data_IF_565333999665
#
_entry.id   IF_565333999665
#
_cell.length_a   1.000
_cell.length_b   1.000
_cell.length_c   1.000
_cell.angle_alpha   90.00
_cell.angle_beta   90.00
_cell.angle_gamma   90.00
#
_symmetry.space_group_name_H-M   'P 1'
#
loop_
_entity.id
_entity.type
_entity.pdbx_description
1 polymer ?
#
# COMPACT_ATOMS: atom_id res chain seq x y z
N UNK A 1 60.72 -3.58 -19.90
CA UNK A 1 61.11 -4.98 -20.30
C UNK A 1 60.99 -5.93 -19.66
N UNK A 2 60.53 -7.01 -20.00
CA UNK A 2 60.58 -8.70 -19.41
C UNK A 2 58.93 -8.80 -18.68
N UNK A 3 58.27 -10.49 -18.75
CA UNK A 3 57.08 -10.44 -18.16
C UNK A 3 57.08 -11.65 -17.43
N UNK A 4 56.20 -11.68 -16.45
CA UNK A 4 55.77 -12.90 -15.99
C UNK A 4 54.78 -13.52 -16.53
N UNK A 5 55.26 -14.55 -16.97
CA UNK A 5 55.05 -16.42 -17.24
C UNK A 5 53.17 -16.82 -16.80
N UNK A 6 52.75 -17.09 -17.46
CA UNK A 6 51.77 -18.04 -17.67
C UNK A 6 52.05 -19.35 -16.68
N UNK A 7 51.42 -20.01 -16.34
CA UNK A 7 51.82 -21.46 -15.26
C UNK A 7 50.05 -22.06 -16.03
N UNK A 8 49.84 -22.77 -16.64
CA UNK A 8 49.18 -24.05 -17.40
C UNK A 8 49.43 -25.17 -15.90
N UNK A 9 48.43 -25.86 -15.18
CA UNK A 9 48.66 -26.94 -14.97
C UNK A 9 47.08 -27.78 -15.75
N UNK A 10 47.34 -29.13 -16.53
CA UNK A 10 46.72 -29.60 -16.86
C UNK A 10 46.54 -30.94 -16.30
N UNK A 11 45.61 -32.13 -16.60
CA UNK A 11 45.07 -33.34 -16.50
C UNK A 11 45.08 -34.61 -15.42
N UNK A 12 44.09 -34.58 -14.97
CA UNK A 12 43.88 -35.25 -14.52
C UNK A 12 42.67 -36.26 -14.84
N UNK A 13 43.05 -37.29 -15.89
CA UNK A 13 41.68 -38.17 -16.32
C UNK A 13 41.74 -39.13 -15.45
N UNK A 14 40.38 -39.12 -15.02
CA UNK A 14 39.87 -40.26 -14.04
C UNK A 14 38.73 -41.01 -15.23
N UNK A 15 39.02 -42.38 -15.70
CA UNK A 15 38.22 -43.19 -16.09
C UNK A 15 37.39 -44.13 -15.46
N UNK A 16 36.44 -43.81 -15.40
CA UNK A 16 35.48 -45.02 -14.35
C UNK A 16 34.20 -45.29 -15.59
N UNK A 17 34.66 -46.75 -15.60
CA UNK A 17 33.35 -47.65 -16.53
C UNK A 17 32.02 -47.46 -15.89
N UNK A 18 31.02 -47.22 -17.40
CA UNK A 18 30.02 -48.08 -17.06
C UNK A 18 29.15 -47.88 -16.01
N UNK A 19 27.59 -47.92 -16.71
CA UNK A 19 26.40 -48.40 -17.19
C UNK A 19 25.40 -47.65 -17.93
N UNK A 20 25.48 -48.10 -19.18
CA UNK A 20 24.62 -47.80 -20.05
C UNK A 20 23.36 -48.32 -19.44
N UNK A 21 22.27 -47.16 -19.58
CA UNK A 21 20.74 -47.46 -19.02
C UNK A 21 20.01 -48.17 -20.25
N UNK A 22 19.81 -49.13 -19.87
CA UNK A 22 18.63 -50.08 -21.23
C UNK A 22 17.42 -49.10 -21.15
N UNK A 23 17.21 -48.45 -22.68
CA UNK A 23 15.97 -47.41 -23.01
C UNK A 23 14.98 -47.90 -22.60
N UNK A 24 13.89 -47.90 -21.50
CA UNK A 24 12.61 -48.19 -21.08
C UNK A 24 11.58 -47.64 -21.77
N UNK A 25 11.30 -48.73 -22.56
CA UNK A 25 9.87 -48.68 -23.56
C UNK A 25 8.76 -48.00 -22.52
N UNK A 26 8.37 -46.74 -23.66
CA UNK A 26 7.16 -45.87 -22.97
C UNK A 26 6.06 -46.93 -22.47
N UNK A 27 5.87 -47.32 -21.29
CA UNK A 27 4.18 -47.61 -20.80
C UNK A 27 3.24 -46.52 -21.27
N UNK A 28 2.47 -47.20 -22.51
CA UNK A 28 1.35 -45.95 -22.94
C UNK A 28 -0.03 -46.34 -21.59
N UNK A 29 0.21 -45.54 -20.99
CA UNK A 29 -0.67 -45.13 -19.98
C UNK A 29 -1.70 -44.60 -20.23
N UNK A 30 -2.87 -45.15 -20.71
CA UNK A 30 -4.57 -44.75 -20.74
C UNK A 30 -4.72 -43.26 -19.72
N UNK A 31 -4.40 -42.09 -20.34
CA UNK A 31 -4.94 -41.20 -20.00
C UNK A 31 -6.34 -40.79 -19.75
N UNK A 32 -6.71 -41.86 -18.17
CA UNK A 32 -8.20 -41.53 -17.86
C UNK A 32 -7.92 -39.89 -17.74
N UNK A 33 -9.26 -39.47 -18.33
CA UNK A 33 -9.72 -38.17 -18.89
C UNK A 33 -9.95 -37.38 -17.02
N UNK A 34 -9.04 -36.58 -16.48
CA UNK A 34 -9.26 -35.59 -15.69
C UNK A 34 -10.91 -35.03 -15.68
N UNK A 35 -11.44 -35.42 -14.68
CA UNK A 35 -12.70 -34.69 -13.95
C UNK A 35 -12.65 -33.07 -14.08
N UNK A 36 -13.66 -32.63 -15.09
CA UNK A 36 -13.61 -31.09 -15.01
C UNK A 36 -13.56 -30.64 -13.60
N UNK A 37 -12.69 -29.62 -13.57
CA UNK A 37 -12.98 -28.54 -12.41
C UNK A 37 -14.61 -28.15 -12.17
N UNK A 38 -15.08 -28.92 -11.01
CA UNK A 38 -16.50 -28.21 -10.41
C UNK A 38 -16.75 -26.76 -10.64
N UNK A 39 -17.53 -26.56 -11.18
CA UNK A 39 -18.15 -25.28 -11.24
C UNK A 39 -17.84 -24.31 -9.92
N UNK A 40 -17.30 -23.11 -9.83
CA UNK A 40 -17.02 -22.53 -8.74
C UNK A 40 -18.14 -22.37 -8.31
N UNK A 41 -18.72 -22.61 -6.66
CA UNK A 41 -19.46 -21.63 -5.93
C UNK A 41 -20.06 -20.22 -6.31
N UNK A 42 -21.28 -20.33 -6.76
CA UNK A 42 -21.68 -19.15 -6.97
C UNK A 42 -21.76 -18.08 -5.57
N UNK A 43 -20.89 -16.98 -5.55
CA UNK A 43 -20.33 -16.39 -4.72
C UNK A 43 -21.92 -16.43 -3.87
N UNK A 44 -21.81 -16.56 -2.87
CA UNK A 44 -23.12 -16.16 -1.70
C UNK A 44 -23.25 -14.63 -1.78
N UNK A 45 -24.47 -14.24 -1.29
CA UNK A 45 -25.24 -12.77 -1.71
C UNK A 45 -24.67 -12.38 -0.42
N UNK A 46 -23.29 -11.16 -0.41
CA UNK A 46 -23.17 -10.24 0.67
C UNK A 46 -24.34 -10.16 1.08
N UNK A 47 -24.56 -10.27 2.78
CA UNK A 47 -25.56 -9.21 3.42
C UNK A 47 -25.48 -8.16 3.63
N UNK A 48 -26.54 -7.27 3.38
CA UNK A 48 -26.75 -6.03 3.03
C UNK A 48 -26.00 -5.15 4.53
N UNK A 49 -25.17 -4.70 5.03
CA UNK A 49 -24.46 -4.28 5.61
C UNK A 49 -25.44 -3.36 5.95
N UNK A 50 -26.31 -2.82 7.02
CA UNK A 50 -26.71 -2.12 7.42
C UNK A 50 -26.01 -0.59 7.27
N UNK A 51 -26.93 0.14 5.98
CA UNK A 51 -26.14 1.49 5.68
C UNK A 51 -26.41 2.30 6.75
N UNK A 52 -25.23 2.73 7.54
CA UNK A 52 -25.42 3.98 8.64
C UNK A 52 -26.05 5.12 7.69
N UNK A 53 -26.79 5.76 7.99
CA UNK A 53 -27.43 7.25 7.40
C UNK A 53 -26.56 8.37 7.26
N UNK A 54 -25.59 8.77 6.32
CA UNK A 54 -24.69 9.36 6.08
C UNK A 54 -25.11 10.79 6.43
N UNK A 55 -24.96 11.84 7.56
CA UNK A 55 -25.20 13.36 7.65
C UNK A 55 -25.29 14.16 6.52
N UNK A 56 -26.69 15.18 6.38
CA UNK A 56 -26.79 16.16 5.03
C UNK A 56 -25.98 16.46 4.54
N UNK A 57 -24.80 17.37 5.70
CA UNK A 57 -23.70 18.18 5.27
C UNK A 57 -22.51 17.12 4.95
N UNK A 58 -22.03 16.37 5.34
CA UNK A 58 -21.20 15.61 4.86
C UNK A 58 -21.42 14.99 3.77
N UNK A 59 -22.29 15.08 3.04
CA UNK A 59 -22.88 14.44 1.73
C UNK A 59 -23.21 16.13 1.14
N UNK A 60 -23.28 17.13 1.52
CA UNK A 60 -23.33 18.49 0.71
C UNK A 60 -21.56 18.70 0.86
N UNK A 61 -20.76 18.57 1.19
CA UNK A 61 -19.35 18.44 1.41
C UNK A 61 -18.55 17.67 0.04
N UNK A 62 -18.94 16.26 0.29
CA UNK A 62 -18.40 15.02 -0.54
C UNK A 62 -18.96 15.54 -1.86
N UNK A 63 -20.19 16.15 -2.27
CA UNK A 63 -20.39 16.04 -3.76
C UNK A 63 -19.85 17.72 -4.38
N UNK A 64 -19.41 18.32 -3.57
CA UNK A 64 -18.61 19.98 -3.99
C UNK A 64 -17.44 19.24 -3.55
N UNK A 65 -16.44 18.51 -2.85
CA UNK A 65 -15.13 18.46 -2.90
C UNK A 65 -15.03 16.45 -3.05
N UNK A 66 -14.05 16.14 -4.20
CA UNK A 66 -13.80 15.10 -4.45
C UNK A 66 -12.39 14.00 -3.70
N UNK A 67 -12.52 13.66 -2.46
CA UNK A 67 -11.40 12.91 -1.86
C UNK A 67 -10.34 12.31 -2.43
N UNK A 68 -10.80 11.81 -3.69
CA UNK A 68 -9.52 10.67 -4.24
C UNK A 68 -8.47 11.48 -4.66
N UNK A 69 -8.45 12.64 -4.87
CA UNK A 69 -7.05 13.09 -4.85
C UNK A 69 -6.07 13.52 -3.57
N UNK A 70 -6.50 12.70 -2.48
CA UNK A 70 -5.78 12.88 -1.57
C UNK A 70 -4.74 11.02 -1.50
N UNK A 71 -5.31 10.46 -2.33
CA UNK A 71 -4.83 8.74 -2.25
C UNK A 71 -4.63 8.09 -3.31
N UNK A 72 -5.44 8.82 -4.56
CA UNK A 72 -4.48 8.48 -5.60
C UNK A 72 -3.74 9.04 -6.06
N UNK A 73 -2.78 8.79 -7.47
CA UNK A 73 -1.56 9.59 -7.87
C UNK A 73 -2.17 10.30 -8.77
N UNK A 74 -2.41 11.76 -8.16
CA UNK A 74 -2.16 13.02 -8.36
C UNK A 74 -1.07 13.23 -10.10
N UNK A 75 -1.50 13.67 -11.14
CA UNK A 75 -0.76 13.71 -12.02
C UNK A 75 0.96 14.49 -12.03
N UNK A 76 0.88 15.51 -11.16
CA UNK A 76 2.06 16.18 -11.74
C UNK A 76 3.46 16.47 -10.37
N UNK A 77 3.02 16.48 -8.92
CA UNK A 77 4.19 16.89 -8.23
C UNK A 77 4.28 16.45 -6.27
N UNK A 78 4.01 15.06 -6.45
CA UNK A 78 4.30 14.61 -4.79
C UNK A 78 5.28 13.35 -4.94
N UNK A 79 6.07 13.03 -4.87
CA UNK A 79 6.93 12.14 -4.57
C UNK A 79 6.46 10.60 -3.82
N UNK A 80 4.88 10.61 -3.42
CA UNK A 80 4.33 9.99 -2.67
C UNK A 80 3.25 9.63 -3.71
N UNK A 81 2.96 9.33 -4.64
CA UNK A 81 2.16 8.25 -5.03
C UNK A 81 1.88 6.94 -4.71
N UNK A 82 2.60 6.08 -3.89
CA UNK A 82 3.05 5.40 -3.21
C UNK A 82 2.60 5.14 -1.62
N UNK A 83 1.73 4.50 -0.80
CA UNK A 83 1.27 4.80 0.52
C UNK A 83 2.35 3.12 0.98
N UNK A 84 2.80 3.65 1.88
CA UNK A 84 3.77 2.75 2.81
C UNK A 84 3.07 1.81 4.06
N UNK A 85 3.93 0.60 4.21
CA UNK A 85 3.46 0.00 5.58
C UNK A 85 3.63 -0.86 6.22
N UNK A 86 2.92 -1.51 6.89
CA UNK A 86 3.86 -2.85 7.80
C UNK A 86 2.73 -4.29 7.51
N UNK A 87 2.97 -4.97 7.37
CA UNK A 87 2.15 -5.52 7.10
C UNK A 87 3.04 -7.32 7.89
N UNK A 88 1.70 -8.12 8.65
CA UNK A 88 1.88 -8.99 9.23
C UNK A 88 2.34 -8.69 10.70
N UNK A 89 2.73 -9.16 11.94
CA UNK A 89 2.92 -9.40 13.30
C UNK A 89 4.69 -8.66 13.04
N UNK A 90 5.44 -9.64 12.15
CA UNK A 90 6.57 -9.21 11.95
C UNK A 90 7.09 -7.69 11.26
N UNK A 91 5.65 -6.95 10.79
CA UNK A 91 6.16 -5.84 10.06
C UNK A 91 6.86 -5.62 9.86
N UNK A 92 6.77 -6.53 8.21
CA UNK A 92 7.18 -6.80 6.99
C UNK A 92 6.47 -5.27 6.04
N UNK A 93 7.58 -4.42 4.98
CA UNK A 93 7.34 -3.96 4.03
C UNK A 93 6.13 -4.06 3.12
N UNK A 94 5.17 -3.45 3.06
CA UNK A 94 4.04 -3.34 1.75
C UNK A 94 3.86 -2.35 1.16
N UNK A 95 3.29 -1.95 -0.37
CA UNK A 95 3.34 -1.16 -0.87
C UNK A 95 2.14 -0.87 -1.53
N UNK A 96 1.45 0.35 -1.49
CA UNK A 96 -0.41 0.49 -2.50
C UNK A 96 0.71 1.93 -3.20
N UNK A 97 -0.46 1.66 -4.74
CA UNK A 97 -0.88 2.43 -5.20
C UNK A 97 -1.81 2.39 -5.88
N UNK A 98 -2.97 3.39 -5.84
CA UNK A 98 -4.29 3.86 -6.16
C UNK A 98 -3.92 4.27 -7.60
N UNK A 99 -4.36 3.52 -8.71
CA UNK A 99 -3.93 4.14 -10.10
C UNK A 99 -5.69 4.22 -10.14
N UNK A 100 -6.46 4.03 -9.72
CA UNK A 100 -7.78 4.30 -10.16
C UNK A 100 -8.85 4.55 -8.50
N UNK A 101 -9.48 6.15 -8.60
CA UNK A 101 -10.64 6.04 -8.11
C UNK A 101 -11.44 7.06 -8.20
N UNK A 102 -12.88 6.67 -8.54
CA UNK A 102 -13.96 6.84 -8.96
C UNK A 102 -15.09 7.22 -7.75
N UNK A 103 -15.34 8.13 -7.35
CA UNK A 103 -16.36 8.48 -6.31
C UNK A 103 -17.70 8.53 -7.07
N UNK A 104 -18.46 7.80 -6.42
CA UNK A 104 -19.91 7.44 -6.92
C UNK A 104 -21.00 8.35 -6.42
N UNK A 105 -21.85 8.62 -7.56
CA UNK A 105 -22.65 10.17 -8.46
C UNK A 105 -23.96 9.88 -7.69
N UNK A 106 -24.69 9.02 -6.85
CA UNK A 106 -25.76 8.40 -6.09
C UNK A 106 -25.33 9.08 -4.77
N UNK A 107 -23.90 8.39 -4.50
CA UNK A 107 -23.73 8.21 -2.96
C UNK A 107 -22.11 8.81 -2.78
N UNK A 108 -22.05 9.93 -2.52
CA UNK A 108 -20.49 10.83 -2.59
C UNK A 108 -19.41 10.40 -1.57
N UNK A 109 -20.08 9.45 -0.55
CA UNK A 109 -19.42 8.76 0.20
C UNK A 109 -18.82 8.00 -0.06
N UNK A 110 -19.14 7.18 -0.99
CA UNK A 110 -18.35 5.52 -1.35
C UNK A 110 -17.93 6.01 -3.00
N UNK A 111 -16.15 5.34 -2.83
CA UNK A 111 -15.32 5.39 -3.73
C UNK A 111 -15.08 3.94 -4.62
N UNK A 112 -15.10 3.92 -5.43
CA UNK A 112 -14.75 2.87 -6.21
C UNK A 112 -13.55 3.06 -6.35
N UNK A 113 -11.95 1.59 -6.44
CA UNK A 113 -10.88 2.05 -6.34
C UNK A 113 -10.87 0.86 -6.97
N UNK A 114 -9.24 0.70 -7.99
CA UNK A 114 -8.45 0.39 -8.37
C UNK A 114 -6.60 0.49 -8.47
N UNK A 115 -6.04 -0.55 -7.90
CA UNK A 115 -4.89 -0.14 -7.76
C UNK A 115 -3.74 -2.01 -7.61
N UNK A 116 -2.91 -1.38 -7.35
CA UNK A 116 -1.85 -2.71 -7.09
C UNK A 116 -1.33 -2.85 -5.71
N UNK A 117 -0.39 -3.56 -5.07
CA UNK A 117 0.26 -3.64 -3.87
C UNK A 117 1.54 -4.03 -4.53
N UNK A 118 2.24 -4.52 -3.79
CA UNK A 118 3.75 -5.07 -3.79
C UNK A 118 4.17 -5.62 -2.38
N UNK A 119 4.40 -7.02 -2.26
CA UNK A 119 4.78 -7.29 -1.36
C UNK A 119 5.94 -8.33 -1.81
N UNK A 120 7.22 -8.40 -0.84
CA UNK A 120 8.38 -8.87 -1.30
C UNK A 120 8.45 -9.04 -2.92
N UNK A 121 8.65 -7.93 -3.97
CA UNK A 121 8.76 -8.02 -5.09
C UNK A 121 7.41 -8.69 -5.80
N UNK A 122 6.72 -9.40 -5.49
CA UNK A 122 5.06 -9.62 -5.79
C UNK A 122 4.50 -8.33 -6.16
N UNK A 123 4.18 -8.07 -7.10
CA UNK A 123 2.88 -6.97 -7.50
C UNK A 123 1.45 -7.88 -7.91
N UNK A 124 0.41 -7.02 -7.18
CA UNK A 124 -0.85 -8.51 -7.31
C UNK A 124 -1.67 -7.08 -7.44
N UNK A 125 -2.49 -6.78 -8.70
CA UNK A 125 -3.49 -5.90 -9.12
C UNK A 125 -5.40 -6.34 -7.73
N UNK A 126 -5.60 -5.33 -7.43
CA UNK A 126 -6.59 -5.21 -6.57
C UNK A 126 -7.98 -4.31 -6.99
N UNK A 127 -9.44 -4.47 -6.51
CA UNK A 127 -10.13 -4.16 -6.90
C UNK A 127 -11.18 -3.76 -5.42
N UNK A 128 -11.86 -2.42 -5.39
CA UNK A 128 -12.40 -2.43 -3.74
C UNK A 128 -13.32 -1.17 -3.78
N UNK A 129 -13.77 -0.81 -2.69
CA UNK A 129 -14.79 0.22 -2.40
C UNK A 129 -13.98 0.82 -0.95
N UNK A 130 -13.87 2.20 -0.66
CA UNK A 130 -13.55 2.91 0.24
C UNK A 130 -14.96 3.90 0.46
N UNK A 131 -15.33 3.72 1.98
CA UNK A 131 -16.70 4.34 2.13
C UNK A 131 -16.36 5.31 3.14
N UNK A 132 -16.51 6.53 3.21
CA UNK A 132 -16.46 7.64 4.34
C UNK A 132 -17.97 7.85 4.98
N UNK A 133 -17.81 7.50 6.24
CA UNK A 133 -18.98 7.59 7.58
C UNK A 133 -18.90 8.86 8.07
N UNK A 134 -17.93 9.55 8.05
CA UNK A 134 -17.48 10.95 9.41
C UNK A 134 -16.53 11.94 8.64
N UNK A 135 -17.04 13.12 8.46
CA UNK A 135 -16.24 14.33 8.41
C UNK A 135 -16.26 15.73 9.50
N UNK A 136 -14.97 15.54 10.04
CA UNK A 136 -15.41 16.29 10.94
C UNK A 136 -14.17 17.78 10.89
N UNK A 137 -14.46 18.48 11.73
CA UNK A 137 -12.85 19.87 11.67
C UNK A 137 -12.16 18.82 12.75
N UNK A 138 -10.61 19.52 12.05
CA UNK A 138 -9.92 19.16 12.81
C UNK A 138 -9.46 20.39 14.22
N UNK A 139 -9.04 19.89 15.19
CA UNK A 139 -9.10 20.86 16.55
C UNK A 139 -8.43 21.68 15.91
N UNK A 140 -8.22 23.14 16.42
CA UNK A 140 -7.18 24.47 16.52
C UNK A 140 -5.81 23.55 17.19
N UNK A 141 -4.61 24.24 16.45
CA UNK A 141 -3.68 23.91 17.53
C UNK A 141 -3.39 24.36 18.63
N UNK A 142 -2.86 23.69 19.17
CA UNK A 142 -2.71 23.92 20.82
C UNK A 142 -1.63 24.88 21.07
N UNK A 143 -1.92 25.71 21.84
CA UNK A 143 -0.34 26.85 22.22
C UNK A 143 1.10 26.08 22.53
N UNK A 144 1.02 24.85 22.87
CA UNK A 144 2.37 24.08 23.11
C UNK A 144 3.06 23.87 21.82
N UNK A 145 1.87 23.32 20.72
CA UNK A 145 2.31 23.16 19.54
C UNK A 145 2.90 24.45 18.65
N UNK A 146 2.07 25.53 18.48
CA UNK A 146 1.83 26.50 17.90
C UNK A 146 3.36 27.13 18.87
N UNK A 147 3.46 26.99 19.40
CA UNK A 147 5.00 27.78 20.83
C UNK A 147 6.28 27.00 19.78
N UNK A 148 6.39 25.70 19.45
CA UNK A 148 7.29 25.19 19.02
C UNK A 148 7.43 25.27 17.75
N UNK A 149 6.63 25.31 16.83
CA UNK A 149 6.75 25.82 15.69
C UNK A 149 7.45 27.22 15.44
N UNK A 150 6.75 27.95 16.15
CA UNK A 150 7.15 29.76 15.94
C UNK A 150 8.65 29.22 16.31
N UNK A 151 9.33 28.56 17.42
CA UNK A 151 10.55 28.76 17.75
C UNK A 151 11.35 28.10 16.62
N UNK A 152 10.71 27.16 15.88
CA UNK A 152 11.71 26.56 14.68
C UNK A 152 11.42 27.46 13.75
N UNK A 153 10.90 28.82 13.79
CA UNK A 153 11.00 29.89 12.86
C UNK A 153 9.95 29.57 11.78
N UNK A 154 8.72 29.03 12.04
CA UNK A 154 8.05 28.70 11.27
C UNK A 154 6.50 29.72 11.17
N UNK A 155 6.37 30.15 10.27
CA UNK A 155 4.85 31.15 10.52
C UNK A 155 3.30 30.24 10.02
N UNK A 156 2.85 29.66 10.56
CA UNK A 156 1.67 29.20 10.13
C UNK A 156 0.64 30.24 10.30
N UNK A 157 0.42 31.78 9.16
CA UNK A 157 -0.55 32.03 9.23
C UNK A 157 -1.98 31.93 9.42
N UNK A 158 -2.56 32.19 10.08
CA UNK A 158 -3.80 32.19 10.67
C UNK A 158 -5.29 31.76 9.04
N UNK A 159 -4.32 32.03 8.00
CA UNK A 159 -4.94 32.40 6.86
C UNK A 159 -5.23 30.54 6.41
N UNK A 160 -5.58 29.79 6.88
CA UNK A 160 -5.66 28.08 6.20
C UNK A 160 -6.91 27.77 7.14
N UNK A 161 -8.10 28.54 6.58
CA UNK A 161 -9.54 28.89 6.74
C UNK A 161 -9.87 27.09 7.60
N UNK A 162 -9.44 25.91 6.51
CA UNK A 162 -10.63 24.60 6.08
C UNK A 162 -9.51 23.43 6.62
N UNK A 163 -9.64 22.72 7.73
CA UNK A 163 -8.86 21.36 8.04
C UNK A 163 -10.10 20.43 8.27
N UNK A 164 -9.54 19.37 7.71
CA UNK A 164 -11.00 18.44 8.07
C UNK A 164 -10.29 16.99 8.45
N UNK A 165 -10.95 16.29 9.27
CA UNK A 165 -10.88 14.91 9.25
C UNK A 165 -11.89 13.88 8.42
N UNK A 166 -11.53 12.82 7.53
CA UNK A 166 -12.39 11.92 7.38
C UNK A 166 -12.48 10.39 7.21
N UNK A 167 -13.38 9.90 7.53
CA UNK A 167 -12.93 8.39 8.72
C UNK A 167 -13.90 7.16 7.96
N UNK A 168 -13.67 6.37 7.79
CA UNK A 168 -14.57 5.52 7.73
C UNK A 168 -13.72 3.92 7.43
N UNK A 169 -14.21 3.14 6.26
CA UNK A 169 -13.46 2.14 5.65
C UNK A 169 -13.29 1.43 4.86
N UNK A 170 -12.82 0.76 4.73
CA UNK A 170 -12.32 0.04 2.79
C UNK A 170 -12.42 -1.71 2.75
N UNK A 171 -12.75 -1.76 2.05
CA UNK A 171 -12.30 -3.20 1.32
C UNK A 171 -11.76 -3.50 -0.10
N UNK A 172 -10.28 -3.66 0.01
CA UNK A 172 -9.83 -3.99 -1.38
C UNK A 172 -9.60 -5.59 -1.57
N UNK A 173 -10.00 -6.25 -2.63
CA UNK A 173 -9.73 -7.68 -3.48
C UNK A 173 -8.97 -7.56 -4.21
N UNK A 174 -7.57 -8.38 -3.76
CA UNK A 174 -6.64 -8.95 -4.92
C UNK A 174 -7.50 -9.91 -5.75
N UNK A 175 -6.76 -10.04 -6.98
CA UNK A 175 -6.98 -11.15 -8.05
C UNK A 175 -7.08 -12.19 -7.66
N UNK A 176 -8.49 -12.70 -7.24
CA UNK A 176 -8.44 -14.50 -6.83
C UNK A 176 -7.75 -15.50 -7.83
N UNK A 177 -7.27 -14.76 -9.25
CA UNK A 177 -6.42 -15.63 -9.96
C UNK A 177 -5.24 -15.90 -9.87
N UNK A 178 -4.48 -15.22 -8.74
CA UNK A 178 -3.35 -14.93 -8.11
C UNK A 178 -2.68 -15.63 -7.09
N UNK A 179 -1.47 -16.41 -7.15
CA UNK A 179 -1.25 -17.26 -5.94
C UNK A 179 -1.06 -16.39 -4.66
N UNK A 180 -1.18 -16.48 -3.57
CA UNK A 180 -1.23 -15.73 -2.49
C UNK A 180 -2.52 -14.75 -2.01
N UNK A 181 -3.51 -14.78 -3.24
CA UNK A 181 -4.37 -13.21 -2.98
C UNK A 181 -5.18 -13.57 -1.75
N UNK A 182 -6.12 -12.21 -1.78
CA UNK A 182 -6.52 -12.31 -0.57
C UNK A 182 -7.70 -11.23 -0.51
N UNK A 183 -8.45 -10.65 0.74
CA UNK A 183 -8.89 -9.48 0.86
C UNK A 183 -7.82 -8.82 1.95
N UNK A 184 -7.93 -7.18 2.03
CA UNK A 184 -7.81 -6.43 2.49
C UNK A 184 -9.22 -5.71 3.46
N UNK A 185 -9.20 -5.68 4.56
CA UNK A 185 -10.31 -4.93 5.39
C UNK A 185 -10.11 -4.11 6.59
N UNK A 186 -10.92 -2.98 6.60
CA UNK A 186 -10.76 -2.41 7.51
C UNK A 186 -11.17 -0.93 7.65
N UNK A 187 -10.40 0.16 8.43
CA UNK A 187 -10.96 1.37 8.31
C UNK A 187 -9.69 2.32 7.85
N UNK A 188 -10.53 3.39 7.20
CA UNK A 188 -9.66 4.50 6.37
C UNK A 188 -9.32 5.82 7.26
N UNK A 189 -8.33 6.56 7.24
CA UNK A 189 -8.19 8.01 7.74
C UNK A 189 -8.09 8.58 7.47
N UNK A 190 -7.83 10.09 6.66
CA UNK A 190 -7.82 11.20 5.79
C UNK A 190 -7.72 12.02 6.89
N UNK A 191 -6.94 13.46 6.83
CA UNK A 191 -6.64 14.62 7.07
C UNK A 191 -6.00 15.37 6.28
N UNK A 192 -6.53 16.24 5.99
CA UNK A 192 -6.48 17.23 4.66
C UNK A 192 -7.02 18.70 4.90
N UNK A 193 -6.84 19.93 4.14
CA UNK A 193 -7.23 20.88 4.30
C UNK A 193 -7.47 21.61 2.61
N UNK A 194 -8.87 22.26 2.81
CA UNK A 194 -9.25 23.07 1.89
C UNK A 194 -8.90 24.42 1.45
N UNK A 195 -8.25 24.78 0.43
CA UNK A 195 -7.65 25.99 0.14
C UNK A 195 -8.66 26.90 0.06
N UNK A 196 -8.46 28.42 -0.18
CA UNK A 196 -9.46 29.01 -0.08
C UNK A 196 -10.33 29.37 -2.07
N UNK A 197 -9.04 28.89 -2.83
CA UNK A 197 -9.75 28.41 -3.90
C UNK A 197 -10.53 27.14 -4.16
N UNK A 198 -10.63 26.46 -3.20
CA UNK A 198 -10.91 25.31 -2.92
C UNK A 198 -9.93 23.87 -3.55
N UNK A 199 -9.35 23.99 -3.39
CA UNK A 199 -8.02 22.92 -3.82
C UNK A 199 -8.10 22.23 -2.66
N UNK A 200 -8.25 20.54 -2.84
CA UNK A 200 -7.75 19.62 -1.41
C UNK A 200 -6.46 19.84 -1.33
N UNK A 201 -6.02 19.72 -0.22
CA UNK A 201 -4.37 18.99 0.09
C UNK A 201 -4.28 18.51 1.22
N UNK A 202 -3.30 16.81 1.32
CA UNK A 202 -3.20 16.34 2.50
C UNK A 202 -2.65 17.32 3.39
N UNK A 203 -3.16 17.29 4.43
CA UNK A 203 -2.71 17.53 5.79
C UNK A 203 -3.42 17.47 7.36
N UNK A 204 -2.17 17.23 8.23
CA UNK A 204 -2.60 16.65 9.38
C UNK A 204 -1.70 17.93 10.53
N UNK A 205 -2.59 18.40 11.16
CA UNK A 205 -2.23 19.46 11.77
C UNK A 205 -1.65 19.18 13.52
N UNK A 206 -1.74 17.34 13.72
CA UNK A 206 -1.13 17.19 14.58
C UNK A 206 -1.39 15.62 14.47
N UNK A 207 -0.25 15.11 15.71
CA UNK A 207 -0.08 13.43 15.45
C UNK A 207 -1.45 12.69 16.33
N UNK A 208 -2.41 13.57 16.66
CA UNK A 208 -3.22 12.94 17.53
C UNK A 208 -4.43 12.66 17.07
N UNK A 209 -4.39 13.15 15.56
CA UNK A 209 -5.55 13.11 14.22
C UNK A 209 -5.69 11.55 14.50
N UNK A 210 -7.05 11.75 13.55
CA UNK A 210 -7.19 9.87 13.36
C UNK A 210 -6.55 9.48 12.30
N UNK A 211 -5.37 9.65 11.30
CA UNK A 211 -4.29 9.62 11.02
C UNK A 211 -3.17 9.35 11.47
N UNK A 212 -2.80 9.35 13.13
CA UNK A 212 -1.91 9.79 13.48
C UNK A 212 -0.88 10.29 13.23
N UNK A 213 -1.07 10.83 12.02
CA UNK A 213 0.33 12.01 11.55
C UNK A 213 0.62 11.53 10.08
N UNK A 214 0.14 10.43 9.72
CA UNK A 214 0.22 9.73 8.52
C UNK A 214 -0.57 10.36 7.48
N UNK A 215 -1.42 11.49 7.38
CA UNK A 215 -2.06 12.35 6.82
C UNK A 215 -3.18 11.59 5.68
N UNK A 216 -2.92 10.22 5.16
CA UNK A 216 -4.07 9.15 4.33
C UNK A 216 -3.63 8.15 5.51
N UNK A 217 -4.54 7.27 6.52
CA UNK A 217 -4.20 6.13 6.77
C UNK A 217 -4.66 5.00 6.21
N UNK A 218 -4.40 3.94 6.02
CA UNK A 218 -5.29 2.75 6.29
C UNK A 218 -4.69 1.75 7.16
N UNK A 219 -5.82 1.09 8.27
CA UNK A 219 -5.28 0.21 8.92
C UNK A 219 -6.37 -0.57 9.39
N UNK A 220 -6.00 -1.91 9.17
CA UNK A 220 -7.43 -2.92 8.72
C UNK A 220 -6.49 -4.63 8.97
N UNK A 221 -7.20 -5.64 8.00
CA UNK A 221 -6.41 -7.12 7.80
C UNK A 221 -6.51 -7.36 6.88
N UNK A 222 -5.26 -8.54 6.48
CA UNK A 222 -5.86 -9.17 5.14
C UNK A 222 -5.60 -10.19 5.61
N UNK A 223 -6.60 -10.68 4.79
CA UNK A 223 -7.21 -12.37 5.02
C UNK A 223 -6.77 -13.15 3.49
N UNK A 224 -6.07 -14.75 3.51
CA UNK A 224 -6.04 -15.07 2.41
C UNK A 224 -7.33 -15.65 1.99
N UNK A 225 -7.46 -15.87 0.63
CA UNK A 225 -8.74 -16.61 -0.28
C UNK A 225 -8.19 -18.22 -0.18
N UNK A 226 -6.62 -18.68 -0.25
CA UNK A 226 -6.73 -19.76 0.07
C UNK A 226 -6.53 -20.58 1.21
N UNK A 227 -5.88 -19.94 2.15
CA UNK A 227 -6.10 -20.68 3.80
C UNK A 227 -6.97 -19.90 4.45
N UNK A 228 -7.21 -18.57 4.61
CA UNK A 228 -7.91 -17.88 5.60
C UNK A 228 -6.75 -17.14 6.60
N UNK A 229 -5.60 -17.33 6.18
CA UNK A 229 -4.43 -16.70 7.07
C UNK A 229 -4.84 -15.06 7.46
N UNK A 230 -4.94 -14.82 8.21
CA UNK A 230 -5.19 -13.31 8.35
C UNK A 230 -3.68 -12.59 9.03
N UNK A 231 -3.78 -11.58 8.45
CA UNK A 231 -2.52 -10.85 8.94
C UNK A 231 -2.97 -9.27 8.97
N UNK A 232 -2.37 -8.39 10.03
CA UNK A 232 -2.58 -7.02 10.29
C UNK A 232 -2.25 -6.40 9.05
N UNK A 233 -2.82 -5.16 8.76
CA UNK A 233 -2.06 -4.02 7.69
C UNK A 233 -2.30 -2.81 8.50
N UNK A 234 -1.57 -2.14 8.23
CA UNK A 234 -1.10 -0.51 8.25
C UNK A 234 -0.80 0.33 6.88
N UNK A 235 -1.52 0.95 6.37
CA UNK A 235 -0.56 2.07 5.40
C UNK A 235 -0.73 3.03 5.34
N UNK A 236 0.26 4.35 5.46
CA UNK A 236 0.19 5.49 5.09
C UNK A 236 0.71 6.38 4.10
N UNK A 237 0.41 7.48 4.23
CA UNK A 237 1.17 8.34 3.24
C UNK A 237 2.41 8.49 3.74
N UNK A 238 2.69 9.28 5.04
CA UNK A 238 3.91 9.95 5.29
C UNK A 238 3.79 8.99 6.64
N UNK A 239 5.09 8.11 6.20
CA UNK A 239 5.60 7.09 7.29
C UNK A 239 6.52 7.90 7.96
N UNK A 240 6.84 8.60 8.21
CA UNK A 240 7.86 9.18 8.32
C UNK A 240 7.31 9.89 9.61
N UNK A 241 6.47 10.54 9.49
CA UNK A 241 5.79 11.87 10.65
C UNK A 241 4.54 10.38 11.46
N UNK A 242 4.11 9.37 10.82
CA UNK A 242 3.30 8.37 11.03
C UNK A 242 3.88 7.87 12.85
N UNK A 243 3.19 7.94 13.94
CA UNK A 243 3.28 7.21 14.89
C UNK A 243 4.98 7.30 15.70
N UNK A 244 5.59 8.12 16.26
CA UNK A 244 7.06 8.28 16.46
C UNK A 244 7.00 6.84 17.31
N UNK A 245 6.20 6.24 18.04
CA UNK A 245 6.76 5.41 18.73
C UNK A 245 7.03 3.94 18.24
N UNK A 246 6.68 3.94 16.78
CA UNK A 246 7.08 2.81 15.73
C UNK A 246 8.55 2.83 15.22
N UNK A 247 8.76 4.49 14.93
CA UNK A 247 9.99 4.83 14.59
C UNK A 247 11.35 5.31 15.12
N UNK A 248 10.96 5.38 16.20
CA UNK A 248 12.14 5.48 17.80
C UNK A 248 12.69 4.33 17.73
N UNK A 249 12.43 3.14 17.43
CA UNK A 249 13.09 2.11 16.69
C UNK A 249 13.66 1.65 15.75
N UNK A 250 12.91 2.15 14.61
CA UNK A 250 13.07 2.42 12.98
C UNK A 250 14.16 3.14 12.64
N UNK A 251 14.51 4.36 12.92
CA UNK A 251 15.38 5.31 11.92
C UNK A 251 16.51 5.73 12.99
N UNK A 252 17.38 5.11 12.18
CA UNK A 252 18.79 5.50 13.07
C UNK A 252 19.26 6.79 11.88
N UNK A 253 20.05 7.97 12.67
CA UNK A 253 21.10 8.96 12.29
C UNK A 253 20.24 10.28 12.40
N UNK A 254 20.53 10.89 12.65
CA UNK A 254 20.34 12.68 13.40
C UNK A 254 20.49 13.43 11.61
N UNK A 255 21.13 13.01 10.55
CA UNK A 255 21.26 13.87 9.51
C UNK A 255 20.96 12.93 8.27
N UNK A 256 20.82 11.36 8.48
CA UNK A 256 20.56 10.23 6.75
C UNK A 256 19.69 9.41 7.49
N UNK A 257 18.81 9.51 7.62
CA UNK A 257 17.35 8.57 8.08
C UNK A 257 17.56 6.94 7.94
N UNK A 258 18.39 6.55 8.23
CA UNK A 258 18.04 5.17 7.42
C UNK A 258 17.34 4.38 8.65
N UNK A 259 17.09 2.98 7.96
CA UNK A 259 16.30 2.35 8.18
C UNK A 259 16.97 1.00 9.34
N UNK A 260 16.46 1.01 10.79
CA UNK A 260 17.38 0.00 11.88
C UNK A 260 17.25 -1.28 11.32
N UNK A 261 18.71 -1.95 11.06
CA UNK A 261 18.86 -3.39 10.39
C UNK A 261 18.43 -4.41 10.81
N UNK A 262 17.41 -4.44 11.75
CA UNK A 262 16.22 -5.31 12.34
C UNK A 262 15.19 -5.39 11.85
N UNK A 263 14.74 -3.89 10.78
CA UNK A 263 13.60 -4.03 9.88
C UNK A 263 13.95 -3.77 8.48
N UNK A 264 15.25 -3.34 7.99
CA UNK A 264 15.78 -3.33 6.66
C UNK A 264 15.81 -4.40 5.87
N UNK A 265 15.83 -5.69 6.88
CA UNK A 265 16.25 -6.92 6.38
C UNK A 265 14.32 -6.85 5.70
N UNK A 266 13.69 -6.08 6.16
CA UNK A 266 12.20 -7.02 6.34
C UNK A 266 11.31 -6.31 4.71
N UNK A 267 12.09 -5.44 3.92
CA UNK A 267 12.07 -5.13 3.02
C UNK A 267 12.16 -3.58 2.81
N UNK A 268 12.41 -2.70 4.00
CA UNK A 268 12.59 -1.74 4.27
C UNK A 268 13.70 -0.56 3.88
N UNK A 269 14.89 -1.54 3.27
CA UNK A 269 16.08 -1.52 2.82
C UNK A 269 15.97 -0.27 1.43
N UNK A 270 14.76 -0.94 0.79
CA UNK A 270 14.15 -0.44 -0.32
C UNK A 270 13.39 0.96 -0.21
N UNK A 271 13.49 1.13 0.74
CA UNK A 271 12.20 2.52 0.94
C UNK A 271 12.69 3.26 -0.22
N UNK A 272 13.86 3.98 -0.07
CA UNK A 272 14.40 5.19 -1.09
C UNK A 272 14.33 4.69 -2.25
N UNK A 273 13.97 3.65 -2.71
CA UNK A 273 14.23 3.39 -4.55
C UNK A 273 12.84 4.21 -4.21
N UNK A 274 13.04 4.99 -5.12
CA UNK A 274 11.53 5.62 -6.21
C UNK A 274 11.62 5.03 -7.60
N UNK A 275 11.26 3.34 -7.09
CA UNK A 275 10.48 2.65 -8.32
C UNK A 275 9.28 2.87 -8.90
N UNK A 276 9.24 2.95 -10.04
CA UNK A 276 7.46 2.90 -10.50
C UNK A 276 6.96 1.24 -10.70
N UNK A 277 7.70 1.04 -9.58
CA UNK A 277 7.18 -0.68 -10.06
C UNK A 277 5.30 -1.11 -10.26
N UNK A 278 5.08 -0.52 -10.44
CA UNK A 278 3.44 -0.10 -10.79
C UNK A 278 3.19 -0.06 -11.81
N UNK A 279 4.22 0.81 -12.89
CA UNK A 279 3.34 1.47 -14.03
C UNK A 279 3.68 0.43 -14.84
N UNK A 280 2.79 -0.14 -16.27
CA UNK A 280 2.97 -0.85 -17.40
C UNK A 280 4.52 -0.50 -17.93
N UNK A 281 5.54 -1.38 -17.67
CA UNK A 281 6.54 -1.50 -19.23
C UNK A 281 6.08 -0.58 -20.52
N UNK A 282 6.70 -0.08 -21.02
CA UNK A 282 6.67 0.18 -22.83
C UNK A 282 6.16 -0.89 -23.40
N UNK A 283 5.31 -1.05 -24.35
CA UNK A 283 5.27 -2.43 -24.52
C UNK A 283 6.16 -1.99 -26.09
N UNK A 284 6.94 -2.35 -26.49
CA UNK A 284 8.33 -1.95 -27.11
C UNK A 284 7.28 -2.10 -28.62
N UNK A 285 7.24 -0.84 -28.96
CA UNK A 285 6.58 -1.28 -30.09
C UNK A 285 7.25 -1.53 -31.07
N UNK A 286 6.99 -2.98 -31.93
CA UNK A 286 7.62 -3.10 -33.12
C UNK A 286 7.52 -2.72 -33.94
#
# INVERSE_FOLDING_TARGET
MKPFVYLLLSAGVLAACQRTPEPEQPAVSSAQAAPMPAKAPAAAPIAAESAVAIAPEMTAFLKRYDLSTLWTKGSDDGPFGTLNGFFGADKYRIEFVFTEATRDTLQPHVYHVRGKDRFKDFVTPFEGTVVLERLADQPPLSAALKQEIEDRGYDFGDDEPYKYSAVGHFVLREDVGRAKAGEFRGDVALDFRVDKDGKIAAYAIDKTLPSQGGVVKFSGTWTSYSSGQRKPLVLVEDIMTYGPSIFEDFVLGEREADFNPKYAKLGWNTYWENKEWWAETPTASL
#
